data_IF_622342789134
#
_entry.id   IF_622342789134
#
_cell.length_a   1.000
_cell.length_b   1.000
_cell.length_c   1.000
_cell.angle_alpha   90.00
_cell.angle_beta   90.00
_cell.angle_gamma   90.00
#
_symmetry.space_group_name_H-M   'P 1'
#
loop_
_entity.id
_entity.type
_entity.pdbx_description
1 polymer ?
#
# COMPACT_ATOMS: atom_id res chain seq x y z
N UNK A 1 9.18 15.39 -26.84
CA UNK A 1 7.91 16.21 -25.94
C UNK A 1 7.49 14.46 -25.14
N UNK A 2 8.03 14.91 -24.02
CA UNK A 2 7.12 14.02 -22.84
C UNK A 2 5.67 14.60 -22.11
N UNK A 3 4.83 13.96 -22.17
CA UNK A 3 3.49 14.18 -21.62
C UNK A 3 3.51 14.35 -20.68
N UNK A 4 2.83 15.19 -19.85
CA UNK A 4 2.61 15.12 -18.32
C UNK A 4 1.21 14.80 -18.17
N UNK A 5 1.23 13.69 -18.64
CA UNK A 5 -0.18 13.17 -17.83
C UNK A 5 -0.29 13.40 -16.46
N UNK A 6 -0.63 15.14 -15.93
CA UNK A 6 -1.14 15.01 -14.76
C UNK A 6 -2.30 14.23 -14.68
N UNK A 7 -2.76 13.09 -13.97
CA UNK A 7 -3.73 12.25 -13.74
C UNK A 7 -4.53 13.05 -12.71
N UNK A 8 -5.73 13.71 -12.97
CA UNK A 8 -6.72 14.18 -11.52
C UNK A 8 -6.33 12.81 -10.55
N UNK A 9 -5.16 12.78 -10.23
CA UNK A 9 -5.44 12.08 -8.93
C UNK A 9 -6.14 12.37 -7.79
N UNK A 10 -7.52 11.84 -7.32
CA UNK A 10 -8.13 12.21 -5.78
C UNK A 10 -7.03 12.06 -4.67
N UNK A 11 -6.22 12.92 -4.61
CA UNK A 11 -5.71 12.79 -3.56
C UNK A 11 -5.99 13.08 -1.86
N UNK A 12 -7.15 13.05 -1.93
CA UNK A 12 -8.08 13.01 -0.77
C UNK A 12 -8.71 11.68 -0.46
N UNK A 13 -9.02 11.16 -1.51
CA UNK A 13 -9.26 9.58 -1.24
C UNK A 13 -8.43 8.66 -1.22
N UNK A 14 -6.75 8.84 -1.79
CA UNK A 14 -5.65 8.18 -1.36
C UNK A 14 -5.11 8.38 -0.08
N UNK A 15 -5.31 9.37 0.37
CA UNK A 15 -4.85 9.96 2.00
C UNK A 15 -5.80 9.59 3.22
N UNK A 16 -7.46 9.42 2.31
CA UNK A 16 -8.05 8.61 3.20
C UNK A 16 -7.60 7.04 3.75
N UNK A 17 -7.38 6.37 2.66
CA UNK A 17 -7.57 5.05 3.74
C UNK A 17 -6.10 5.04 4.51
N UNK A 18 -4.76 5.86 4.14
CA UNK A 18 -3.38 6.20 4.94
C UNK A 18 -4.29 6.54 5.91
N UNK A 19 -4.80 7.43 6.49
CA UNK A 19 -5.01 8.27 7.79
C UNK A 19 -6.40 7.31 8.86
N UNK A 20 -7.27 6.89 7.63
CA UNK A 20 -8.50 6.16 8.97
C UNK A 20 -8.33 4.62 8.43
N UNK A 21 -7.67 3.84 7.83
CA UNK A 21 -7.43 2.56 7.82
C UNK A 21 -6.11 1.80 8.65
N UNK A 22 -6.53 1.39 9.97
CA UNK A 22 -4.84 1.22 11.02
C UNK A 22 -4.42 0.04 10.13
N UNK A 23 -2.91 0.49 10.36
CA UNK A 23 -2.04 -0.53 9.59
C UNK A 23 -1.58 -0.35 8.21
N UNK A 24 -0.89 -0.87 8.18
CA UNK A 24 -0.56 -0.57 6.36
C UNK A 24 -0.49 -1.70 5.03
N UNK A 25 -0.43 -1.59 4.24
CA UNK A 25 -0.58 -2.67 2.97
C UNK A 25 0.74 -3.64 3.16
N UNK A 26 0.96 -4.49 2.84
CA UNK A 26 1.38 -5.45 2.43
C UNK A 26 1.47 -5.23 0.61
N UNK A 27 2.70 -5.13 -0.22
CA UNK A 27 2.63 -5.31 -1.70
C UNK A 27 3.48 -6.61 -2.06
N UNK A 28 3.02 -7.31 -2.62
CA UNK A 28 3.36 -8.37 -3.31
C UNK A 28 3.94 -7.99 -4.68
N UNK A 29 5.19 -8.50 -5.10
CA UNK A 29 5.71 -8.20 -6.74
C UNK A 29 6.17 -9.87 -7.01
N UNK A 30 5.75 -9.39 -7.98
CA UNK A 30 5.86 -11.18 -9.01
C UNK A 30 6.29 -10.27 -10.83
N UNK A 31 7.72 -11.10 -10.86
CA UNK A 31 8.45 -11.28 -11.68
C UNK A 31 7.92 -12.20 -12.61
N UNK A 32 6.73 -11.81 -14.08
CA UNK A 32 6.73 -12.63 -14.99
C UNK A 32 7.96 -13.17 -15.66
N UNK A 33 7.54 -14.17 -16.36
CA UNK A 33 8.45 -15.06 -17.20
C UNK A 33 8.58 -13.85 -18.55
N UNK A 34 8.16 -13.20 -19.18
CA UNK A 34 8.09 -12.04 -20.31
C UNK A 34 8.70 -10.38 -19.66
N UNK A 35 9.36 -10.65 -18.27
CA UNK A 35 9.81 -9.42 -17.95
C UNK A 35 8.98 -8.34 -17.44
N UNK A 36 7.44 -8.98 -17.36
CA UNK A 36 6.27 -7.66 -16.96
C UNK A 36 6.52 -8.25 -14.91
N UNK A 37 5.98 -7.04 -14.69
CA UNK A 37 5.81 -7.16 -13.08
C UNK A 37 4.20 -6.89 -12.78
N UNK A 38 4.28 -7.74 -12.03
CA UNK A 38 2.20 -7.54 -11.30
C UNK A 38 2.96 -7.67 -10.04
N UNK A 39 1.82 -6.19 -9.57
CA UNK A 39 1.47 -5.76 -8.60
C UNK A 39 0.34 -6.29 -7.59
N UNK A 40 0.19 -6.51 -6.38
CA UNK A 40 -1.01 -7.05 -5.59
C UNK A 40 -0.62 -6.39 -4.18
N UNK A 41 -1.69 -5.58 -3.09
CA UNK A 41 -1.77 -5.05 -2.25
C UNK A 41 -2.87 -6.09 -1.00
N UNK A 42 -1.89 -6.20 -0.14
CA UNK A 42 -3.54 -6.86 1.06
C UNK A 42 -3.33 -6.63 2.04
N UNK A 43 -3.84 -6.05 3.30
CA UNK A 43 -3.45 -6.12 4.59
C UNK A 43 -2.19 -6.67 4.84
N UNK A 44 -1.05 -6.03 5.43
CA UNK A 44 -0.66 -6.40 6.67
C UNK A 44 -0.74 -7.01 7.66
N UNK A 45 -1.20 -8.71 8.10
CA UNK A 45 -1.39 -9.10 9.28
C UNK A 45 0.12 -9.61 9.83
N UNK A 46 0.44 -9.40 10.88
CA UNK A 46 1.47 -9.44 12.34
C UNK A 46 0.80 -10.79 13.01
N UNK A 47 1.91 -11.58 12.54
CA UNK A 47 2.35 -13.51 13.21
C UNK A 47 1.82 -13.25 14.29
N UNK A 48 1.15 -14.36 14.79
CA UNK A 48 0.56 -14.41 16.22
C UNK A 48 1.52 -13.90 17.15
N UNK A 49 3.25 -14.56 17.12
CA UNK A 49 4.11 -14.04 18.08
C UNK A 49 4.87 -12.93 17.86
N UNK A 50 4.00 -11.63 16.90
CA UNK A 50 4.54 -10.69 16.84
C UNK A 50 4.38 -9.57 18.21
N UNK A 51 5.54 -9.06 18.19
CA UNK A 51 5.83 -7.66 19.45
C UNK A 51 4.56 -6.79 19.13
N UNK A 52 4.06 -6.30 19.72
CA UNK A 52 3.10 -4.76 19.59
C UNK A 52 3.85 -3.83 19.22
N UNK A 53 3.17 -3.10 18.67
CA UNK A 53 3.87 -1.95 17.73
C UNK A 53 4.34 -1.04 18.97
N UNK A 54 5.19 -0.27 18.94
CA UNK A 54 5.58 0.25 20.14
C UNK A 54 5.04 2.02 20.45
N UNK A 55 4.08 2.11 19.29
CA UNK A 55 2.90 3.22 18.70
C UNK A 55 2.09 2.66 18.00
N UNK A 56 0.92 2.49 18.30
CA UNK A 56 -0.17 1.48 18.12
C UNK A 56 -0.81 2.72 17.64
N UNK A 57 -1.60 2.65 16.08
CA UNK A 57 -2.32 3.67 15.45
C UNK A 57 -3.84 3.99 16.45
N UNK A 58 -3.96 4.88 16.22
CA UNK A 58 -4.96 5.68 17.35
C UNK A 58 -6.43 5.34 16.47
N UNK A 59 -6.47 4.77 15.13
CA UNK A 59 -7.83 4.49 14.76
C UNK A 59 -7.43 3.10 14.20
#
# INVERSE_FOLDING_TARGET
>A
AARRAGKDVNVKAVMDTWMKQMNYPLVIIQRNADGQFQFVQKHYLEPQDAKSPKNPSPY
#
